data_IF_607158480631
#
_entry.id   IF_607158480631
#
_cell.length_a   1.000
_cell.length_b   1.000
_cell.length_c   1.000
_cell.angle_alpha   90.00
_cell.angle_beta   90.00
_cell.angle_gamma   90.00
#
_symmetry.space_group_name_H-M   'P 1'
#
loop_
_entity.id
_entity.type
_entity.pdbx_description
1 polymer ?
#
# COMPACT_ATOMS: atom_id res chain seq x y z
N UNK A 1 -2.51 -30.22 -12.51
CA UNK A 1 -2.64 -29.07 -13.20
C UNK A 1 -1.12 -29.90 -13.99
N UNK A 2 -0.65 -29.13 -15.22
CA UNK A 2 1.01 -29.50 -15.94
C UNK A 2 1.98 -28.07 -15.28
N UNK A 3 2.80 -28.95 -15.10
CA UNK A 3 3.80 -27.80 -14.97
C UNK A 3 4.25 -26.73 -16.32
N UNK A 4 3.73 -27.02 -17.23
CA UNK A 4 3.62 -26.50 -18.24
C UNK A 4 2.48 -25.48 -18.28
N UNK A 5 1.47 -25.90 -17.81
CA UNK A 5 0.42 -24.95 -17.55
C UNK A 5 0.63 -23.79 -16.57
N UNK A 6 1.56 -24.26 -15.58
CA UNK A 6 1.43 -22.97 -14.58
C UNK A 6 2.95 -22.10 -15.04
N UNK A 7 3.83 -22.30 -15.86
CA UNK A 7 5.00 -21.47 -16.35
C UNK A 7 3.59 -20.67 -17.01
N UNK A 8 3.42 -20.76 -17.92
CA UNK A 8 2.63 -19.96 -18.85
C UNK A 8 1.24 -19.16 -18.40
N UNK A 9 0.71 -19.41 -16.92
CA UNK A 9 0.07 -18.67 -16.12
C UNK A 9 0.76 -18.01 -15.69
N UNK A 10 1.96 -18.01 -15.21
CA UNK A 10 3.08 -17.23 -14.24
C UNK A 10 3.47 -16.11 -15.53
N UNK A 11 3.44 -16.42 -16.65
CA UNK A 11 4.34 -15.42 -17.62
C UNK A 11 3.16 -14.61 -18.31
N UNK A 12 1.87 -15.01 -18.00
CA UNK A 12 0.82 -14.06 -18.41
C UNK A 12 0.43 -13.02 -17.35
N UNK A 13 0.90 -13.40 -16.15
CA UNK A 13 0.45 -12.42 -14.79
C UNK A 13 1.38 -11.33 -14.82
N UNK A 14 2.67 -12.19 -14.89
CA UNK A 14 3.88 -11.08 -14.87
C UNK A 14 3.75 -10.06 -16.58
N UNK A 15 3.45 -10.66 -17.32
CA UNK A 15 2.88 -9.30 -18.48
C UNK A 15 2.03 -8.15 -18.11
N UNK A 16 1.04 -8.94 -17.35
CA UNK A 16 -0.19 -8.06 -16.98
C UNK A 16 0.03 -7.36 -16.00
N UNK A 17 0.88 -7.48 -14.40
CA UNK A 17 1.92 -6.48 -13.92
C UNK A 17 2.51 -5.51 -14.61
N UNK A 18 3.35 -6.37 -15.93
CA UNK A 18 3.62 -5.13 -16.28
C UNK A 18 2.96 -4.31 -17.30
N UNK A 19 2.00 -4.37 -17.98
CA UNK A 19 1.24 -3.37 -18.27
C UNK A 19 0.61 -2.67 -17.46
N UNK A 20 0.34 -2.76 -16.12
CA UNK A 20 -0.09 -2.24 -14.91
C UNK A 20 1.08 -0.81 -14.83
N UNK A 21 2.12 -1.14 -14.60
CA UNK A 21 3.42 -0.32 -14.56
C UNK A 21 3.47 0.40 -15.57
N UNK A 22 3.27 0.26 -17.01
CA UNK A 22 3.20 0.79 -18.08
C UNK A 22 2.33 2.13 -18.01
N UNK A 23 0.91 1.69 -17.34
CA UNK A 23 -0.36 2.39 -17.51
C UNK A 23 -0.03 3.55 -16.70
N UNK A 24 0.57 3.44 -15.55
CA UNK A 24 0.57 4.37 -14.12
C UNK A 24 1.58 5.33 -14.82
N UNK A 25 2.31 4.86 -15.94
CA UNK A 25 3.26 6.20 -16.58
C UNK A 25 2.90 6.59 -18.22
N UNK A 26 1.50 6.36 -18.34
CA UNK A 26 1.18 6.87 -19.66
C UNK A 26 0.48 7.68 -19.63
N UNK A 27 -0.15 8.51 -21.04
CA UNK A 27 -1.38 9.04 -20.70
C UNK A 27 -2.41 8.55 -21.26
N UNK A 28 -3.54 9.29 -20.74
CA UNK A 28 -4.85 8.92 -20.84
C UNK A 28 -5.59 7.78 -21.23
N UNK A 29 -5.22 8.14 -22.53
CA UNK A 29 -5.62 7.00 -23.59
C UNK A 29 -4.86 5.62 -23.41
N UNK A 30 -3.89 5.53 -24.21
CA UNK A 30 -2.95 4.93 -23.57
C UNK A 30 -2.41 4.30 -22.42
N UNK A 31 -3.12 4.53 -21.46
CA UNK A 31 -3.06 4.08 -19.85
C UNK A 31 -4.34 3.04 -20.12
N UNK A 32 -5.56 3.88 -20.65
CA UNK A 32 -6.81 2.98 -20.10
C UNK A 32 -6.83 1.56 -21.30
N UNK A 33 -5.94 1.56 -22.38
CA UNK A 33 -5.46 0.51 -23.31
C UNK A 33 -4.96 -0.53 -22.63
N UNK A 34 -4.04 0.10 -22.00
CA UNK A 34 -2.72 -1.27 -21.19
C UNK A 34 -3.58 -1.47 -19.75
N UNK A 35 -4.30 -0.66 -19.34
CA UNK A 35 -5.16 -1.32 -18.12
C UNK A 35 -6.20 -2.52 -18.80
N UNK A 36 -7.02 -2.36 -19.81
CA UNK A 36 -7.66 -3.34 -20.37
C UNK A 36 -7.27 -4.36 -20.77
N UNK A 37 -5.40 -4.25 -20.90
CA UNK A 37 -4.77 -5.69 -21.61
C UNK A 37 -4.44 -6.18 -20.25
N UNK A 38 -3.96 -5.51 -19.21
CA UNK A 38 -3.92 -5.83 -18.24
C UNK A 38 -4.78 -6.89 -17.62
N UNK A 39 -6.13 -5.98 -17.37
CA UNK A 39 -6.87 -7.08 -16.64
C UNK A 39 -7.78 -8.12 -17.67
N UNK A 40 -7.27 -8.03 -18.73
CA UNK A 40 -7.11 -9.73 -19.87
C UNK A 40 -6.28 -10.76 -19.11
N UNK A 41 -5.45 -10.37 -18.92
CA UNK A 41 -4.15 -11.03 -18.39
C UNK A 41 -4.61 -11.68 -16.94
N UNK A 42 -5.07 -10.80 -16.16
CA UNK A 42 -5.48 -11.01 -14.79
C UNK A 42 -6.85 -12.55 -14.93
N UNK A 43 -7.51 -12.11 -15.59
CA UNK A 43 -8.85 -12.92 -15.87
C UNK A 43 -8.29 -14.26 -16.23
N UNK A 44 -7.48 -14.34 -17.43
CA UNK A 44 -6.79 -15.66 -18.06
C UNK A 44 -6.40 -16.63 -16.63
N UNK A 45 -5.53 -15.88 -15.86
CA UNK A 45 -4.77 -16.06 -14.86
C UNK A 45 -5.48 -16.78 -14.08
N UNK A 46 -6.96 -16.35 -13.55
CA UNK A 46 -7.69 -16.63 -12.55
C UNK A 46 -8.54 -18.42 -12.33
N UNK A 47 -8.46 -18.50 -13.44
CA UNK A 47 -9.02 -19.74 -14.08
C UNK A 47 -8.24 -20.91 -14.05
N UNK A 48 -7.13 -20.83 -12.54
CA UNK A 48 -6.55 -22.21 -11.88
C UNK A 48 -5.94 -21.83 -10.73
N UNK A 49 -5.69 -22.75 -9.95
CA UNK A 49 -5.97 -22.57 -8.77
C UNK A 49 -4.31 -22.35 -7.15
N UNK A 50 -3.50 -21.77 -8.57
CA UNK A 50 -2.48 -21.85 -7.80
C UNK A 50 -1.61 -20.02 -7.50
N UNK A 51 -1.72 -19.31 -8.05
CA UNK A 51 -1.54 -18.09 -8.18
C UNK A 51 -2.76 -16.95 -7.97
N UNK A 52 -3.96 -17.31 -8.16
CA UNK A 52 -5.14 -16.77 -7.69
C UNK A 52 -4.90 -15.54 -6.60
N UNK A 53 -4.41 -15.62 -5.56
CA UNK A 53 -4.12 -14.69 -4.54
C UNK A 53 -3.89 -13.57 -5.18
N UNK A 54 -2.46 -13.68 -5.47
CA UNK A 54 -1.74 -12.46 -6.54
C UNK A 54 -2.12 -11.90 -7.66
N UNK A 55 -2.57 -12.58 -8.12
CA UNK A 55 -3.77 -12.32 -9.61
C UNK A 55 -4.91 -11.33 -9.23
N UNK A 56 -5.40 -11.64 -8.33
CA UNK A 56 -6.65 -10.58 -7.83
C UNK A 56 -6.00 -9.43 -6.66
N UNK A 57 -4.66 -9.39 -6.27
CA UNK A 57 -3.77 -8.53 -5.35
C UNK A 57 -3.52 -7.50 -6.77
N UNK A 58 -3.08 -7.78 -7.79
CA UNK A 58 -2.33 -7.50 -8.70
C UNK A 58 -3.15 -6.20 -9.27
N UNK A 59 -4.82 -7.35 -9.54
CA UNK A 59 -5.72 -6.82 -10.04
C UNK A 59 -6.06 -5.55 -9.70
N UNK A 60 -6.40 -5.47 -8.04
CA UNK A 60 -7.34 -4.76 -7.55
C UNK A 60 -5.96 -3.33 -7.61
N UNK A 61 -4.95 -3.88 -7.30
CA UNK A 61 -3.58 -2.06 -7.27
C UNK A 61 -3.86 -2.09 -8.48
N UNK A 62 -4.25 -2.52 -10.02
CA UNK A 62 -4.20 -1.92 -11.23
C UNK A 62 -5.54 -1.24 -10.95
N UNK A 63 -6.00 -1.54 -10.69
CA UNK A 63 -8.08 -0.70 -10.72
C UNK A 63 -7.40 0.53 -9.47
N UNK A 64 -7.29 0.46 -8.50
CA UNK A 64 -6.90 1.11 -7.58
C UNK A 64 -6.18 2.42 -8.40
N UNK A 65 -4.54 2.28 -9.13
CA UNK A 65 -4.33 3.43 -9.89
C UNK A 65 -5.21 4.02 -10.63
N UNK A 66 -5.82 2.69 -11.62
CA UNK A 66 -7.10 3.35 -12.53
C UNK A 66 -7.55 4.53 -11.70
N UNK A 67 -8.51 4.07 -11.15
CA UNK A 67 -9.33 5.25 -10.59
C UNK A 67 -8.63 6.61 -9.96
N UNK A 68 -7.10 6.27 -9.51
CA UNK A 68 -6.36 7.94 -9.20
C UNK A 68 -6.61 8.30 -10.56
N UNK A 69 -6.13 8.04 -11.54
CA UNK A 69 -6.14 8.69 -13.29
C UNK A 69 -7.53 9.29 -13.32
N UNK A 70 -8.37 8.59 -12.96
CA UNK A 70 -9.78 9.38 -13.18
C UNK A 70 -10.10 10.78 -13.15
N UNK A 71 -10.72 11.40 -13.84
CA UNK A 71 -11.42 12.91 -13.56
C UNK A 71 -12.87 12.75 -13.05
N UNK A 72 -13.94 11.90 -13.70
CA UNK A 72 -15.04 11.89 -13.69
C UNK A 72 -15.21 10.78 -12.11
N UNK A 73 -15.66 11.69 -10.95
CA UNK A 73 -16.04 10.91 -9.82
C UNK A 73 -16.68 9.34 -9.93
N UNK A 74 -17.36 9.54 -10.60
CA UNK A 74 -18.76 8.59 -10.39
C UNK A 74 -17.89 7.25 -11.26
N UNK A 75 -16.96 7.42 -12.31
CA UNK A 75 -16.43 6.61 -13.25
C UNK A 75 -14.78 6.22 -11.82
N UNK A 76 -14.76 6.96 -11.10
CA UNK A 76 -13.91 6.35 -10.40
C UNK A 76 -14.46 5.51 -8.97
N UNK A 77 -15.14 6.28 -8.85
CA UNK A 77 -16.23 5.10 -7.73
C UNK A 77 -16.28 3.63 -7.83
N UNK A 78 -17.23 3.54 -8.94
CA UNK A 78 -17.36 2.20 -9.60
C UNK A 78 -15.74 1.27 -9.51
N UNK A 79 -14.45 1.97 -10.40
CA UNK A 79 -13.23 1.41 -10.12
C UNK A 79 -12.86 1.09 -9.00
N UNK A 80 -13.02 1.41 -7.88
CA UNK A 80 -12.47 1.90 -6.78
C UNK A 80 -13.43 0.73 -5.56
N UNK A 81 -14.55 0.39 -5.93
CA UNK A 81 -15.63 -0.38 -5.78
C UNK A 81 -14.80 -1.89 -6.52
N UNK A 82 -14.63 -1.97 -7.39
CA UNK A 82 -14.18 -3.07 -8.20
C UNK A 82 -12.80 -3.73 -7.97
N UNK A 83 -12.14 -2.77 -7.24
CA UNK A 83 -10.76 -2.74 -6.66
C UNK A 83 -10.83 -3.35 -5.20
N UNK A 84 -12.01 -2.57 -4.58
CA UNK A 84 -11.93 -2.89 -3.05
C UNK A 84 -12.51 -4.80 -3.81
N UNK A 85 -13.48 -4.88 -4.19
CA UNK A 85 -13.59 -6.67 -4.51
C UNK A 85 -12.68 -7.15 -4.88
N UNK A 86 -11.46 -7.24 -5.20
CA UNK A 86 -10.10 -7.66 -5.80
C UNK A 86 -9.28 -7.72 -4.94
N UNK A 87 -9.39 -6.95 -3.77
CA UNK A 87 -8.57 -6.79 -2.41
C UNK A 87 -9.21 -7.84 -1.21
N UNK A 88 -10.44 -7.39 -1.48
CA UNK A 88 -11.33 -8.41 -0.38
C UNK A 88 -11.51 -10.01 -0.61
N UNK A 89 -11.56 -10.25 -2.25
CA UNK A 89 -11.58 -11.38 -2.59
C UNK A 89 -10.11 -12.14 -2.47
N UNK A 90 -9.04 -11.60 -2.52
CA UNK A 90 -7.53 -11.85 -2.26
C UNK A 90 -7.65 -12.04 -0.93
N UNK A 91 -7.89 -11.32 -0.13
CA UNK A 91 -7.99 -11.79 1.41
C UNK A 91 -8.88 -12.96 2.32
N UNK A 92 -9.93 -13.39 1.07
CA UNK A 92 -10.70 -14.89 1.53
C UNK A 92 -10.14 -15.73 1.35
N UNK A 93 -9.17 -15.85 0.11
CA UNK A 93 -8.14 -16.65 -0.16
C UNK A 93 -7.16 -16.39 0.64
N UNK A 94 -6.36 -15.54 0.56
CA UNK A 94 -5.09 -15.58 1.58
C UNK A 94 -5.60 -14.60 2.83
N UNK A 95 -6.29 -15.09 3.54
CA UNK A 95 -6.20 -13.99 4.95
C UNK A 95 -4.93 -13.34 5.37
N UNK A 96 -3.62 -13.49 4.97
CA UNK A 96 -2.84 -13.11 5.54
C UNK A 96 -1.90 -12.49 4.56
N UNK A 97 -2.88 -12.05 3.07
CA UNK A 97 -1.68 -11.12 2.07
C UNK A 97 -1.90 -10.00 2.34
N UNK A 98 -0.70 -9.50 3.10
CA UNK A 98 -0.71 -7.96 3.80
C UNK A 98 -0.43 -6.89 2.52
N UNK A 99 0.19 -7.20 1.38
CA UNK A 99 -0.68 -5.81 0.79
C UNK A 99 -1.88 -6.07 0.25
N UNK A 100 -2.74 -6.71 0.08
CA UNK A 100 -4.07 -6.55 -0.04
C UNK A 100 -5.20 -6.14 1.24
N UNK A 101 -4.47 -6.18 2.16
CA UNK A 101 -4.57 -5.42 3.77
C UNK A 101 -4.57 -4.15 3.28
N UNK A 102 -3.35 -3.48 3.35
CA UNK A 102 -3.42 -1.83 3.23
C UNK A 102 -3.32 -1.56 1.89
N UNK A 103 -3.54 -2.06 0.35
CA UNK A 103 -4.28 -1.32 -0.38
C UNK A 103 -5.50 -0.90 -0.58
N UNK A 104 -6.21 -2.58 0.25
CA UNK A 104 -7.66 -1.94 0.45
C UNK A 104 -8.28 -1.03 1.58
N UNK A 105 -7.19 -1.00 2.10
CA UNK A 105 -7.31 -0.07 3.27
C UNK A 105 -7.23 1.06 2.91
N UNK A 106 -6.11 1.79 1.54
CA UNK A 106 -6.29 2.94 0.94
C UNK A 106 -7.10 2.83 0.05
N UNK A 107 -7.50 1.53 -1.07
CA UNK A 107 -8.94 1.96 -1.56
C UNK A 107 -10.09 2.65 -1.06
N UNK A 108 -10.60 1.78 0.53
CA UNK A 108 -11.53 2.52 0.87
C UNK A 108 -11.51 3.96 1.62
N UNK A 109 -10.21 4.53 1.77
CA UNK A 109 -9.90 6.46 2.41
C UNK A 109 -10.35 6.56 0.73
N UNK A 110 -9.66 6.18 -0.51
CA UNK A 110 -9.46 7.42 -1.24
C UNK A 110 -11.02 7.02 -1.80
N UNK A 111 -11.54 6.05 -1.64
CA UNK A 111 -13.42 6.11 -2.26
C UNK A 111 -14.63 7.01 -1.07
N UNK A 112 -13.62 7.19 0.15
CA UNK A 112 -14.53 7.75 1.00
C UNK A 112 -14.36 9.32 0.70
N UNK A 113 -13.14 9.83 0.11
CA UNK A 113 -12.72 11.32 -0.32
C UNK A 113 -13.30 11.56 -1.28
N UNK A 114 -13.87 11.09 -2.22
CA UNK A 114 -14.46 11.01 -3.26
C UNK A 114 -16.45 10.76 -3.78
N UNK A 115 -16.86 9.73 -1.90
CA UNK A 115 -18.14 10.00 -2.08
C UNK A 115 -19.00 10.82 -1.48
N UNK A 116 -19.93 10.67 -1.30
CA UNK A 116 -21.53 11.52 -0.61
C UNK A 116 -21.28 11.67 0.73
N UNK A 117 -21.11 12.39 1.67
CA UNK A 117 -21.01 12.63 2.95
C UNK A 117 -21.37 11.40 4.00
N UNK A 118 -22.36 11.40 4.05
CA UNK A 118 -23.07 9.77 4.21
C UNK A 118 -22.73 8.70 4.27
N UNK A 119 -21.89 8.37 3.52
CA UNK A 119 -21.25 6.99 3.15
C UNK A 119 -19.47 7.38 3.58
N UNK A 120 -18.96 8.41 3.85
CA UNK A 120 -17.22 8.89 4.60
C UNK A 120 -17.41 8.19 5.71
N UNK A 121 -17.85 8.01 6.76
CA UNK A 121 -17.80 7.69 8.03
C UNK A 121 -17.74 5.65 8.01
N UNK A 122 -18.87 5.60 6.74
CA UNK A 122 -18.79 3.75 6.88
C UNK A 122 -17.47 3.55 6.26
N UNK A 123 -17.14 4.19 5.32
CA UNK A 123 -16.21 3.55 4.50
C UNK A 123 -15.06 4.24 5.58
N UNK A 124 -14.28 4.65 5.52
CA UNK A 124 -13.20 4.90 6.67
C UNK A 124 -13.02 3.85 7.68
N UNK A 125 -14.88 3.57 8.61
CA UNK A 125 -14.47 2.38 9.33
C UNK A 125 -13.86 0.97 8.49
N UNK A 126 -14.61 0.95 6.96
CA UNK A 126 -14.21 -0.49 6.24
C UNK A 126 -12.44 -0.21 6.08
N UNK A 127 -12.01 1.05 5.73
CA UNK A 127 -10.50 1.27 5.92
C UNK A 127 -9.82 0.63 7.29
N UNK A 128 -10.31 1.54 8.43
CA UNK A 128 -10.10 0.99 9.62
C UNK A 128 -9.44 -0.50 10.14
N UNK A 129 -10.81 -1.33 9.68
CA UNK A 129 -10.69 -2.96 9.66
C UNK A 129 -9.63 -3.75 8.73
N UNK A 130 -9.48 -2.87 7.56
CA UNK A 130 -8.37 -3.42 6.64
C UNK A 130 -6.81 -3.03 6.80
N UNK A 131 -6.51 -2.11 7.47
CA UNK A 131 -5.58 -1.81 8.38
C UNK A 131 -5.05 -2.05 9.83
N UNK A 132 -6.02 -2.11 10.47
CA UNK A 132 -5.92 -3.14 11.34
C UNK A 132 -5.78 -4.79 11.49
N UNK A 133 -6.30 -5.37 9.84
CA UNK A 133 -6.20 -6.82 9.47
C UNK A 133 -4.39 -6.68 9.53
N UNK A 134 -3.72 -5.24 8.76
CA UNK A 134 -2.26 -5.55 7.94
C UNK A 134 -1.74 -5.48 9.51
N UNK A 135 -2.11 -4.76 10.60
CA UNK A 135 -0.97 -4.64 11.53
C UNK A 135 -1.45 -5.95 12.45
N UNK A 136 -2.17 -7.20 12.05
CA UNK A 136 -2.33 -8.09 12.62
C UNK A 136 -1.32 -9.00 11.82
N UNK A 137 -1.15 -8.94 10.77
CA UNK A 137 -0.66 -9.72 9.81
C UNK A 137 1.21 -9.15 10.07
N UNK A 138 1.46 -8.17 10.13
CA UNK A 138 2.78 -7.35 10.22
C UNK A 138 2.25 -6.53 10.73
N UNK A 139 3.10 -6.41 12.53
CA UNK A 139 2.95 -4.85 13.39
C UNK A 139 3.18 -3.91 12.75
N UNK A 140 3.08 -2.15 12.93
CA UNK A 140 3.17 -1.37 12.21
C UNK A 140 2.95 -1.33 10.81
N UNK A 141 3.26 -2.03 10.10
CA UNK A 141 3.07 -1.92 8.26
C UNK A 141 1.78 -1.18 7.95
N UNK A 142 1.01 -0.41 8.57
CA UNK A 142 -0.58 -0.06 8.18
C UNK A 142 -0.39 1.59 9.63
N UNK A 143 0.19 1.48 10.48
CA UNK A 143 -0.59 2.13 11.59
C UNK A 143 -0.08 4.02 11.64
N UNK A 144 0.61 4.09 10.60
CA UNK A 144 0.45 5.77 9.95
C UNK A 144 -0.47 5.45 8.87
N UNK A 145 -1.31 4.90 8.41
CA UNK A 145 -2.71 4.77 8.03
C UNK A 145 -3.72 4.83 8.88
N UNK A 146 -3.79 4.19 9.78
CA UNK A 146 -4.29 3.86 10.80
C UNK A 146 -4.49 5.32 11.46
N UNK A 147 -3.26 5.85 12.02
CA UNK A 147 -3.73 7.38 12.38
C UNK A 147 -3.90 8.36 11.37
N UNK A 148 -4.01 8.57 9.94
CA UNK A 148 -4.56 8.98 9.22
C UNK A 148 -6.16 8.91 9.05
N UNK A 149 -6.64 7.51 9.51
CA UNK A 149 -7.78 7.26 9.80
C UNK A 149 -9.14 7.41 10.80
N UNK A 150 -8.01 7.40 11.72
CA UNK A 150 -8.70 8.06 13.00
C UNK A 150 -8.29 9.33 13.26
N UNK A 151 -7.67 10.13 12.42
CA UNK A 151 -7.58 12.06 12.41
C UNK A 151 -8.79 12.14 11.85
N UNK A 152 -9.19 11.44 10.84
CA UNK A 152 -10.15 11.53 9.55
C UNK A 152 -11.78 11.70 10.50
N UNK A 153 -11.61 10.98 11.44
CA UNK A 153 -12.76 10.38 12.18
C UNK A 153 -12.94 11.01 13.20
N UNK A 154 -12.20 12.05 13.76
CA UNK A 154 -12.22 12.78 14.77
C UNK A 154 -11.51 12.07 16.17
N UNK A 155 -10.96 10.60 15.70
CA UNK A 155 -10.48 10.19 17.14
C UNK A 155 -8.98 10.31 17.48
N UNK A 156 -8.82 11.32 18.34
CA UNK A 156 -7.74 11.86 18.78
C UNK A 156 -6.72 10.88 19.56
N UNK A 157 -7.29 10.42 20.27
CA UNK A 157 -6.33 9.06 21.40
C UNK A 157 -5.98 8.13 20.59
N UNK A 158 -7.05 7.21 19.36
CA UNK A 158 -6.28 6.28 18.87
C UNK A 158 -5.39 7.08 17.61
N UNK A 159 -5.28 8.06 16.77
CA UNK A 159 -4.58 8.73 16.20
C UNK A 159 -2.84 9.12 16.60
N UNK A 160 -3.00 9.17 18.39
CA UNK A 160 -1.68 9.60 18.86
C UNK A 160 -1.44 8.32 18.84
N UNK A 161 -1.84 7.42 19.57
CA UNK A 161 -1.16 5.99 19.65
C UNK A 161 -0.66 5.33 18.35
N UNK A 162 -1.40 5.57 17.27
CA UNK A 162 -1.19 4.71 15.82
C UNK A 162 0.21 5.32 15.12
N UNK A 163 0.62 7.03 15.46
CA UNK A 163 1.65 7.57 15.51
C UNK A 163 3.07 7.18 16.35
N UNK A 164 2.45 6.71 17.37
CA UNK A 164 3.94 6.25 18.36
C UNK A 164 3.68 4.75 17.51
N UNK A 165 2.56 4.48 17.56
CA UNK A 165 2.97 2.54 16.54
C UNK A 165 4.00 2.68 15.11
N UNK A 166 3.40 3.33 14.61
CA UNK A 166 4.23 3.87 13.27
C UNK A 166 5.47 4.48 13.58
N UNK A 167 5.66 5.11 14.66
CA UNK A 167 7.00 5.58 15.17
C UNK A 167 7.94 4.17 15.75
N UNK A 168 7.32 3.86 16.63
CA UNK A 168 8.58 2.36 16.78
C UNK A 168 8.78 1.07 15.73
N UNK A 169 7.88 1.59 15.34
CA UNK A 169 7.88 0.26 13.99
C UNK A 169 8.53 0.64 12.69
N UNK A 170 9.23 2.07 12.84
CA UNK A 170 9.89 2.73 11.66
C UNK A 170 9.27 3.09 10.68
N UNK A 171 7.49 2.91 10.43
CA UNK A 171 6.58 2.82 9.14
C UNK A 171 6.08 4.66 8.80
N UNK A 172 6.99 5.61 9.33
CA UNK A 172 6.47 6.60 9.55
C UNK A 172 7.05 7.66 8.46
N UNK A 173 6.51 8.14 7.52
CA UNK A 173 7.16 9.06 6.55
C UNK A 173 7.64 10.32 6.81
N UNK A 174 8.50 10.86 6.43
CA UNK A 174 9.58 12.23 6.72
C UNK A 174 8.49 13.12 7.76
N UNK A 175 8.98 13.44 8.42
CA UNK A 175 8.49 14.89 9.06
C UNK A 175 7.90 15.95 8.06
N UNK A 176 8.25 16.06 7.06
CA UNK A 176 7.78 17.03 6.23
C UNK A 176 6.30 16.76 5.59
N UNK A 177 6.02 15.40 4.76
CA UNK A 177 5.06 14.58 4.45
C UNK A 177 4.59 14.90 5.73
N UNK A 178 3.99 14.18 6.90
CA UNK A 178 3.15 14.00 7.92
C UNK A 178 2.65 15.96 8.17
N UNK A 179 3.63 16.83 8.27
CA UNK A 179 2.74 17.74 8.59
C UNK A 179 2.05 18.36 7.24
N UNK A 180 2.91 17.88 6.39
CA UNK A 180 1.45 18.33 4.99
C UNK A 180 0.45 17.49 4.54
N UNK A 181 0.55 16.72 5.01
CA UNK A 181 -0.66 15.02 5.62
C UNK A 181 -1.55 16.00 5.38
N UNK A 182 -3.18 16.26 4.22
CA UNK A 182 -4.40 16.88 4.98
C UNK A 182 -5.11 15.94 5.68
N UNK A 183 -4.91 14.61 5.78
CA UNK A 183 -5.65 13.62 6.73
C UNK A 183 -5.33 14.19 8.31
N UNK A 184 -4.61 14.43 8.33
CA UNK A 184 -3.79 14.97 9.65
C UNK A 184 -4.43 16.31 10.21
N UNK A 185 -4.97 17.42 9.62
CA UNK A 185 -5.57 18.50 9.80
C UNK A 185 -6.65 18.70 10.76
N UNK A 186 -7.31 17.49 11.29
CA UNK A 186 -7.85 18.13 12.20
C UNK A 186 -7.02 17.59 13.55
N UNK A 187 -5.72 17.53 13.89
CA UNK A 187 -5.29 16.83 15.03
C UNK A 187 -3.84 17.73 15.10
N UNK A 188 -3.50 18.94 13.73
CA UNK A 188 -2.57 19.25 13.71
C UNK A 188 -1.91 20.48 14.71
N UNK A 189 -3.23 21.03 15.00
CA UNK A 189 -2.92 22.32 16.26
C UNK A 189 -3.24 21.77 17.88
N UNK A 190 -3.56 20.38 17.69
CA UNK A 190 -3.37 19.91 19.34
C UNK A 190 -1.87 20.13 19.83
N UNK A 191 -1.72 19.52 20.97
CA UNK A 191 -0.61 20.05 21.92
C UNK A 191 0.25 19.21 21.78
N UNK A 192 -0.01 17.75 21.31
CA UNK A 192 0.61 16.65 21.64
C UNK A 192 0.75 16.27 20.23
N UNK A 193 0.19 16.91 18.99
CA UNK A 193 0.64 16.71 17.52
C UNK A 193 1.70 17.70 17.53
N UNK A 194 1.63 18.41 17.89
CA UNK A 194 2.83 19.60 18.20
C UNK A 194 4.21 18.98 18.82
N UNK A 195 4.41 18.74 20.04
CA UNK A 195 5.29 17.58 20.48
C UNK A 195 5.48 16.60 19.79
N UNK A 196 4.89 15.96 19.32
CA UNK A 196 5.88 14.51 18.45
C UNK A 196 6.48 14.91 17.40
N UNK A 197 5.83 16.22 16.53
CA UNK A 197 6.85 16.65 15.22
C UNK A 197 7.79 17.00 16.09
N UNK A 198 7.76 18.11 16.83
CA UNK A 198 9.17 18.32 17.54
C UNK A 198 10.23 17.37 18.07
N UNK A 199 9.93 16.57 18.30
CA UNK A 199 10.72 15.12 19.27
C UNK A 199 10.99 14.37 17.59
N UNK A 200 10.65 14.51 16.78
CA UNK A 200 10.93 13.39 15.72
C UNK A 200 11.63 14.75 15.11
N UNK A 201 11.92 15.89 14.79
CA UNK A 201 12.39 17.03 14.21
C UNK A 201 13.93 16.46 15.07
N UNK A 202 13.82 16.54 16.06
CA UNK A 202 15.46 16.53 17.00
C UNK A 202 16.14 14.99 17.31
N UNK A 203 15.11 14.11 16.56
CA UNK A 203 15.85 12.73 16.09
C UNK A 203 16.49 12.49 15.16
N UNK A 204 16.37 13.75 13.66
CA UNK A 204 16.46 13.93 12.06
C UNK A 204 17.55 14.47 12.38
N UNK A 205 17.97 15.46 13.04
CA UNK A 205 19.30 16.72 13.51
C UNK A 205 20.28 16.26 14.08
N UNK A 206 20.01 15.31 15.25
CA UNK A 206 20.89 14.35 16.06
C UNK A 206 22.11 13.78 15.32
N UNK A 207 23.38 14.34 15.34
CA UNK A 207 23.95 13.30 14.28
C UNK A 207 24.54 11.99 14.93
N UNK A 208 24.08 10.95 14.16
CA UNK A 208 24.82 9.57 14.79
C UNK A 208 26.50 9.78 14.59
N UNK A 209 26.82 10.17 15.74
CA UNK A 209 28.49 9.85 15.84
C UNK A 209 28.99 8.14 15.37
N UNK A 210 28.28 8.05 14.38
CA UNK A 210 29.14 6.16 13.83
C UNK A 210 30.44 6.21 14.29
N UNK A 211 30.86 5.62 15.30
CA UNK A 211 31.95 5.06 15.77
C UNK A 211 32.38 4.22 14.95
N UNK A 212 33.42 4.50 13.90
CA UNK A 212 34.22 3.29 13.18
C UNK A 212 34.12 2.12 13.66
N UNK A 213 33.61 0.81 13.55
CA UNK A 213 34.33 -0.31 13.78
C UNK A 213 34.93 -0.68 13.16
N UNK A 214 36.56 -0.73 14.17
CA UNK A 214 37.78 -0.79 13.22
C UNK A 214 38.01 -1.83 12.22
N UNK A 215 38.78 -1.81 11.81
CA UNK A 215 38.46 -3.18 10.78
C UNK A 215 39.17 -4.66 11.65
N UNK A 216 38.00 -5.46 11.68
CA UNK A 216 38.11 -6.41 12.43
C UNK A 216 37.94 -7.31 10.82
N UNK A 217 39.40 -7.66 10.38
CA UNK A 217 39.83 -8.64 9.32
C UNK A 217 39.38 -9.83 9.83
N UNK A 218 38.16 -9.77 8.98
CA UNK A 218 37.75 -11.47 8.79
C UNK A 218 38.04 -12.38 8.04
N UNK A 219 39.06 -12.80 7.78
CA UNK A 219 39.35 -13.97 6.56
C UNK A 219 38.79 -15.11 6.83
N UNK A 220 37.51 -15.00 6.01
CA UNK A 220 36.68 -16.02 5.76
C UNK A 220 36.61 -15.95 3.82
N UNK A 221 37.06 -17.05 3.06
CA UNK A 221 36.62 -16.72 1.91
C UNK A 221 35.23 -17.03 1.89
N UNK A 222 34.37 -16.21 1.16
CA UNK A 222 32.76 -16.26 1.00
C UNK A 222 32.96 -17.45 -0.33
N UNK A 223 32.47 -18.79 -0.10
CA UNK A 223 31.86 -19.43 -1.25
C UNK A 223 30.37 -19.33 -1.47
N UNK A 224 29.59 -18.20 -1.66
CA UNK A 224 28.46 -17.89 -2.51
C UNK A 224 28.26 -16.89 -3.38
N UNK A 225 28.39 -17.66 -4.60
CA UNK A 225 27.68 -16.65 -5.72
C UNK A 225 26.24 -16.29 -5.73
N UNK A 226 25.39 -15.13 -5.10
CA UNK A 226 24.58 -14.77 -5.26
C UNK A 226 24.22 -14.40 -6.81
N UNK A 227 23.49 -14.37 -7.74
CA UNK A 227 22.52 -14.16 -8.79
C UNK A 227 21.92 -12.83 -8.61
N UNK A 228 22.47 -11.59 -9.11
CA UNK A 228 21.48 -10.58 -8.77
C UNK A 228 19.95 -11.35 -9.87
N UNK A 229 19.00 -11.29 -8.45
CA UNK A 229 17.67 -11.08 -9.31
C UNK A 229 17.52 -9.38 -9.36
N UNK A 230 16.50 -9.34 -10.33
CA UNK A 230 16.52 -7.46 -10.33
C UNK A 230 15.50 -6.90 -9.04
N UNK A 231 16.19 -5.86 -9.25
CA UNK A 231 15.53 -5.40 -8.08
C UNK A 231 14.23 -4.35 -7.81
N UNK A 232 13.29 -5.10 -7.34
CA UNK A 232 11.50 -4.26 -7.44
C UNK A 232 11.76 -3.34 -6.62
N UNK A 233 11.78 -2.24 -6.96
CA UNK A 233 11.45 -0.80 -6.47
C UNK A 233 10.17 -0.61 -5.92
N UNK A 234 9.42 -1.16 -5.30
CA UNK A 234 8.17 -0.76 -4.61
C UNK A 234 7.40 0.35 -4.06
N UNK A 235 8.08 1.60 -4.83
CA UNK A 235 7.86 2.88 -4.47
C UNK A 235 7.87 4.24 -5.42
N UNK A 236 8.03 3.86 -6.22
CA UNK A 236 8.04 4.68 -7.81
C UNK A 236 6.87 4.32 -8.77
#
# INVERSE_FOLDING_TARGET
MSLLSSLTKRSKLDAAIKYVAQARKSEAGKAEQLFQSAYQGFADVISGNLIFAEALYHWGFGLLHEARMQQDSHRAIDIYEDAISKFSFCLLVQPSYLGAAIDGGVAFMELGRISPDDARDGLYQLAEQFFEKAGRIQKGSSAYNLACVYALRGDEAACEDALKTASDFGSLPDVDAIVADPDMDAVKETTWFKAFIEARRALTETPVKREKLGDVAINAEPSFKLKKSEDFDYYT
#
